data_IF_074081668636
#
_entry.id   IF_074081668636
#
_cell.length_a   1.000
_cell.length_b   1.000
_cell.length_c   1.000
_cell.angle_alpha   90.00
_cell.angle_beta   90.00
_cell.angle_gamma   90.00
#
_symmetry.space_group_name_H-M   'P 1'
#
loop_
_entity.id
_entity.type
_entity.pdbx_description
1 polymer ?
#
# COMPACT_ATOMS: atom_id res chain seq x y z
N UNK A 1 1.38 -3.02 0.69
CA UNK A 1 1.02 -4.43 -0.25
C UNK A 1 1.72 -5.83 0.69
N UNK A 2 1.61 -6.78 0.10
CA UNK A 2 1.43 -8.04 0.67
C UNK A 2 3.09 -8.51 0.57
N UNK A 3 3.96 -8.53 1.37
CA UNK A 3 5.13 -8.30 1.47
C UNK A 3 6.14 -10.14 0.97
N UNK A 4 4.82 -11.31 0.49
CA UNK A 4 5.27 -12.08 0.16
C UNK A 4 4.38 -12.34 -1.22
N UNK A 5 4.26 -11.12 -1.85
CA UNK A 5 3.13 -10.47 -3.12
C UNK A 5 2.43 -11.65 -3.41
N UNK A 6 1.73 -12.23 -2.25
CA UNK A 6 0.17 -12.63 -2.53
C UNK A 6 -1.50 -11.55 -1.84
N UNK A 7 -2.26 -12.10 -2.00
CA UNK A 7 -3.23 -11.05 -2.01
C UNK A 7 -3.37 -10.46 -0.62
N UNK A 8 -3.49 -9.19 -0.75
CA UNK A 8 -4.05 -8.44 0.81
C UNK A 8 -5.34 -8.76 1.76
N UNK A 9 -6.32 -9.40 0.73
CA UNK A 9 -7.33 -9.92 1.47
C UNK A 9 -7.48 -10.38 3.13
N UNK A 10 -6.30 -11.27 3.53
CA UNK A 10 -5.82 -12.34 4.06
C UNK A 10 -6.01 -11.44 5.26
N UNK A 11 -6.36 -11.99 6.77
CA UNK A 11 -6.74 -11.66 7.62
C UNK A 11 -5.80 -10.77 8.56
N UNK A 12 -4.56 -11.70 8.32
CA UNK A 12 -2.93 -10.85 9.46
C UNK A 12 -2.74 -10.09 7.95
N UNK A 13 -2.79 -9.50 7.30
CA UNK A 13 -2.17 -8.87 5.82
C UNK A 13 -3.16 -7.27 6.51
N UNK A 14 -4.28 -7.49 6.63
CA UNK A 14 -5.36 -6.43 7.36
C UNK A 14 -5.23 -6.37 8.30
N UNK A 15 -5.43 -6.95 9.65
CA UNK A 15 -4.73 -6.53 10.73
C UNK A 15 -3.52 -5.80 10.83
N UNK A 16 -2.38 -5.85 10.25
CA UNK A 16 -1.08 -5.51 10.57
C UNK A 16 -1.27 -3.51 9.54
N UNK A 17 -2.25 -3.54 8.75
CA UNK A 17 -2.86 -2.21 7.81
C UNK A 17 -3.62 -1.47 9.04
N UNK A 18 -4.59 -2.10 9.86
CA UNK A 18 -5.44 -1.66 10.32
C UNK A 18 -4.13 -0.59 11.91
N UNK A 19 -3.18 -1.66 11.98
CA UNK A 19 -2.20 -1.38 13.15
C UNK A 19 -1.81 0.00 12.94
N UNK A 20 -0.81 -0.34 11.63
CA UNK A 20 -0.62 1.04 10.84
C UNK A 20 -1.35 1.91 11.06
N UNK A 21 -2.76 1.94 10.86
CA UNK A 21 -3.65 3.25 10.68
C UNK A 21 -3.84 3.49 12.00
N UNK A 22 -3.89 2.42 13.00
CA UNK A 22 -4.17 3.16 14.47
C UNK A 22 -2.91 3.41 15.22
N UNK A 23 -1.82 3.26 14.72
CA UNK A 23 -0.41 3.86 14.99
C UNK A 23 0.01 5.15 14.67
N UNK A 24 -0.43 5.46 12.91
CA UNK A 24 -0.30 6.37 12.64
C UNK A 24 -0.76 7.68 13.18
N UNK A 25 -2.11 7.11 13.06
CA UNK A 25 -2.84 8.34 13.73
C UNK A 25 -2.88 8.91 14.99
N UNK A 26 -2.22 8.16 15.89
CA UNK A 26 -2.54 8.54 17.12
C UNK A 26 -0.65 8.66 17.89
N UNK A 27 0.92 8.31 17.23
CA UNK A 27 1.64 8.03 18.11
C UNK A 27 2.43 9.06 17.14
N UNK A 28 1.91 10.31 16.38
CA UNK A 28 2.80 11.82 15.66
C UNK A 28 2.12 12.79 16.46
N UNK A 29 2.00 13.40 17.52
CA UNK A 29 2.23 14.43 17.66
C UNK A 29 2.72 15.65 17.39
N UNK A 30 2.01 16.66 16.53
CA UNK A 30 3.30 17.85 16.21
C UNK A 30 2.81 19.30 17.56
N UNK A 31 2.89 20.04 17.95
CA UNK A 31 2.31 20.56 18.89
C UNK A 31 1.71 20.35 19.39
N UNK A 32 1.86 19.01 19.79
CA UNK A 32 0.58 17.88 20.82
C UNK A 32 -0.58 18.10 20.13
N UNK A 33 -0.71 18.02 19.05
CA UNK A 33 -1.96 17.58 17.81
C UNK A 33 -1.38 16.49 17.34
N UNK A 34 -2.32 15.11 17.81
CA UNK A 34 -2.27 14.27 16.49
C UNK A 34 -2.95 14.28 15.24
N UNK A 35 -2.86 13.08 14.47
CA UNK A 35 -3.68 13.12 13.28
C UNK A 35 -5.27 13.18 13.37
N UNK A 36 -5.92 12.13 14.58
CA UNK A 36 -6.85 12.61 15.50
C UNK A 36 -7.72 14.08 15.56
N UNK A 37 -7.13 14.73 15.94
CA UNK A 37 -7.10 15.88 16.57
C UNK A 37 -7.23 16.76 15.07
N UNK A 38 -7.12 16.62 13.97
CA UNK A 38 -6.51 17.59 12.99
C UNK A 38 -7.59 17.30 11.63
N UNK A 39 -7.98 15.99 11.47
CA UNK A 39 -8.26 15.65 10.56
C UNK A 39 -9.73 15.39 10.24
N UNK A 40 -10.62 16.11 11.18
CA UNK A 40 -11.90 16.89 10.61
C UNK A 40 -12.88 16.17 9.89
N UNK A 41 -13.08 16.17 8.22
CA UNK A 41 -14.16 15.30 7.41
C UNK A 41 -13.00 13.81 7.40
N UNK A 42 -11.95 14.51 6.85
CA UNK A 42 -11.19 12.94 6.18
C UNK A 42 -11.12 11.50 7.48
N UNK A 43 -11.17 11.87 8.77
CA UNK A 43 -10.89 11.08 9.79
C UNK A 43 -11.47 9.53 9.49
N UNK A 44 -12.69 9.38 8.12
CA UNK A 44 -13.23 8.78 8.01
C UNK A 44 -12.94 7.90 6.97
N UNK A 45 -11.38 8.78 6.31
CA UNK A 45 -11.42 8.16 4.75
C UNK A 45 -10.64 6.84 4.89
N UNK A 46 -10.34 6.24 5.86
CA UNK A 46 -9.66 4.53 5.63
C UNK A 46 -11.00 3.82 6.21
N UNK A 47 -12.57 4.29 6.55
CA UNK A 47 -13.11 3.35 7.13
C UNK A 47 -13.41 2.50 6.82
N UNK A 48 -13.65 2.21 5.07
CA UNK A 48 -13.98 1.34 4.38
C UNK A 48 -12.97 -0.32 4.73
N UNK A 49 -11.38 0.14 4.75
CA UNK A 49 -10.50 -0.57 4.97
C UNK A 49 -10.62 -1.14 6.33
N UNK A 50 -11.02 -0.52 7.41
CA UNK A 50 -11.37 -1.11 8.80
C UNK A 50 -12.55 -2.25 8.75
N UNK A 51 -13.53 -1.52 7.99
CA UNK A 51 -15.20 -2.15 8.04
C UNK A 51 -14.76 -3.29 7.34
N UNK A 52 -14.18 -3.52 5.94
CA UNK A 52 -13.98 -5.06 5.02
C UNK A 52 -12.84 -5.72 6.36
N UNK A 53 -12.35 -5.31 7.14
CA UNK A 53 -11.02 -6.34 8.16
C UNK A 53 -12.62 -6.59 8.94
N UNK A 54 -12.70 -5.69 9.50
CA UNK A 54 -14.47 -6.03 10.62
C UNK A 54 -15.33 -7.00 10.02
N UNK A 55 -15.86 -7.01 8.93
CA UNK A 55 -16.77 -8.13 8.43
C UNK A 55 -16.00 -9.03 7.69
N UNK A 56 -14.79 -9.20 7.63
CA UNK A 56 -14.02 -10.35 7.52
C UNK A 56 -13.88 -11.35 8.80
N UNK A 57 -13.63 -10.45 9.71
CA UNK A 57 -13.63 -11.43 11.16
C UNK A 57 -15.29 -11.77 11.47
N UNK A 58 -16.28 -11.05 11.26
CA UNK A 58 -17.76 -11.37 11.81
C UNK A 58 -18.24 -12.51 10.59
N UNK A 59 -17.55 -12.62 9.75
CA UNK A 59 -17.96 -13.74 8.34
C UNK A 59 -17.28 -14.87 9.37
N UNK A 60 -16.33 -14.81 9.32
CA UNK A 60 -15.41 -15.95 10.17
C UNK A 60 -15.86 -16.80 11.04
N UNK A 61 -16.50 -15.81 12.31
CA UNK A 61 -17.21 -16.45 12.99
C UNK A 61 -18.64 -16.84 13.23
N UNK A 62 -19.47 -17.03 11.83
CA UNK A 62 -20.42 -17.73 11.09
C UNK A 62 -21.54 -17.21 12.27
N UNK A 63 -21.38 -15.68 12.76
CA UNK A 63 -22.77 -14.84 13.28
C UNK A 63 -23.44 -14.46 12.71
N UNK A 64 -23.36 -14.37 11.19
CA UNK A 64 -24.06 -12.85 10.47
C UNK A 64 -24.13 -13.55 9.10
N UNK A 65 -25.48 -14.24 8.84
CA UNK A 65 -26.29 -15.14 7.71
C UNK A 65 -26.63 -14.10 6.70
N UNK A 66 -27.29 -13.35 7.05
CA UNK A 66 -27.57 -12.49 6.64
C UNK A 66 -27.49 -11.22 5.40
N UNK A 67 -27.14 -11.43 4.46
CA UNK A 67 -26.63 -10.72 3.08
C UNK A 67 -26.98 -9.30 2.84
N UNK A 68 -28.19 -9.04 3.58
CA UNK A 68 -28.74 -7.99 3.64
C UNK A 68 -28.15 -6.94 4.57
N UNK A 69 -27.12 -7.58 5.95
CA UNK A 69 -26.36 -6.59 6.57
C UNK A 69 -24.74 -6.91 6.58
N UNK A 70 -24.55 -7.40 6.17
CA UNK A 70 -23.30 -7.84 5.49
C UNK A 70 -23.29 -8.70 4.03
N UNK A 71 -22.37 -7.77 3.33
CA UNK A 71 -21.78 -8.43 2.16
C UNK A 71 -20.41 -7.63 1.65
N UNK A 72 -19.23 -8.62 1.89
CA UNK A 72 -17.76 -7.94 1.66
C UNK A 72 -17.58 -8.32 -0.05
N UNK A 73 -18.22 -7.86 -1.13
CA UNK A 73 -18.16 -7.92 -2.68
C UNK A 73 -17.49 -6.35 -2.43
N UNK A 74 -16.75 -6.29 -3.75
CA UNK A 74 -15.86 -5.33 -4.70
C UNK A 74 -16.98 -4.92 -6.23
N UNK A 75 -17.38 -3.67 -6.26
CA UNK A 75 -16.65 -2.68 -5.52
C UNK A 75 -17.66 -2.01 -4.38
N UNK A 76 -18.38 -2.21 -4.00
CA UNK A 76 -19.35 -2.06 -2.78
C UNK A 76 -19.60 -2.99 -1.91
N UNK A 77 -19.22 -2.61 -0.81
CA UNK A 77 -19.33 -3.50 0.17
C UNK A 77 -20.43 -3.05 1.20
N UNK A 78 -21.25 -4.14 1.49
CA UNK A 78 -22.47 -3.62 2.70
C UNK A 78 -21.88 -3.95 4.23
N UNK A 79 -21.83 -3.32 5.19
CA UNK A 79 -21.66 -3.64 6.37
C UNK A 79 -22.31 -2.58 7.33
N UNK A 80 -23.55 -3.59 8.20
CA UNK A 80 -24.48 -2.82 9.15
C UNK A 80 -25.33 -2.21 7.86
N UNK A 81 -25.80 -2.63 7.00
CA UNK A 81 -26.54 -2.00 6.30
C UNK A 81 -26.07 -0.96 6.11
N UNK A 82 -25.38 -0.47 5.94
CA UNK A 82 -24.43 0.72 5.36
C UNK A 82 -23.40 0.07 3.90
N UNK A 83 -24.13 1.18 2.80
CA UNK A 83 -22.85 0.70 1.61
C UNK A 83 -21.65 1.55 1.41
N UNK A 84 -20.37 0.81 1.56
CA UNK A 84 -19.16 1.38 1.64
C UNK A 84 -18.15 0.74 0.34
N UNK A 85 -17.77 2.12 -0.06
CA UNK A 85 -17.07 1.94 -1.45
C UNK A 85 -15.71 1.39 -1.30
N UNK A 86 -14.91 0.56 -2.04
CA UNK A 86 -13.91 -0.05 -1.41
C UNK A 86 -12.72 0.41 -2.55
N UNK A 87 -13.33 0.78 -3.53
CA UNK A 87 -12.72 1.28 -4.77
C UNK A 87 -11.68 2.37 -4.70
N UNK A 88 -12.04 3.34 -3.25
CA UNK A 88 -10.91 4.64 -3.24
C UNK A 88 -9.65 3.93 -2.44
N UNK A 89 -9.86 2.70 -1.95
CA UNK A 89 -8.60 2.02 -1.18
C UNK A 89 -8.15 0.56 -1.74
N UNK A 90 -8.65 -0.09 -2.73
CA UNK A 90 -8.50 -1.36 -3.09
C UNK A 90 -7.97 -1.45 -4.50
N UNK A 91 -6.92 -1.79 -4.87
CA UNK A 91 -6.44 -1.70 -5.84
C UNK A 91 -5.60 -2.86 -6.75
N UNK A 92 -5.70 -3.07 -7.40
CA UNK A 92 -5.33 -4.28 -8.50
C UNK A 92 -6.65 -5.56 -8.19
N UNK A 93 -7.45 -5.38 -7.96
CA UNK A 93 -8.50 -6.23 -7.48
C UNK A 93 -8.65 -7.08 -8.55
N UNK A 94 -8.83 -8.39 -8.67
CA UNK A 94 -9.32 -9.46 -9.58
C UNK A 94 -10.56 -9.77 -8.72
N UNK A 95 -12.04 -9.91 -9.11
CA UNK A 95 -12.82 -10.40 -8.81
C UNK A 95 -13.16 -12.12 -9.57
N UNK A 96 -14.34 -13.17 -8.72
CA UNK A 96 -14.14 -13.94 -9.27
C UNK A 96 -15.57 -13.75 -10.66
N UNK A 97 -14.93 -13.86 -12.03
CA UNK A 97 -16.11 -13.73 -12.92
C UNK A 97 -16.87 -15.01 -12.94
N UNK A 98 -18.07 -14.83 -12.40
CA UNK A 98 -19.05 -16.35 -12.21
C UNK A 98 -19.23 -16.59 -14.00
N UNK A 99 -18.53 -16.28 -15.12
CA UNK A 99 -18.04 -16.60 -16.57
C UNK A 99 -17.37 -17.55 -16.37
N UNK A 100 -16.33 -17.84 -15.27
CA UNK A 100 -15.23 -19.26 -15.61
C UNK A 100 -16.22 -20.17 -14.70
N UNK A 101 -16.81 -20.24 -13.69
CA UNK A 101 -17.65 -21.16 -12.96
C UNK A 101 -18.56 -22.07 -13.69
N UNK A 102 -18.83 -21.51 -14.73
CA UNK A 102 -19.67 -22.34 -15.58
C UNK A 102 -19.08 -23.34 -16.46
N UNK A 103 -17.71 -23.58 -16.89
CA UNK A 103 -16.88 -24.55 -17.33
C UNK A 103 -15.51 -25.17 -16.40
N UNK A 104 -16.51 -25.10 -15.37
CA UNK A 104 -15.94 -26.41 -13.98
C UNK A 104 -17.07 -26.66 -13.72
N UNK A 105 -17.87 -26.67 -13.78
CA UNK A 105 -19.80 -27.30 -13.74
C UNK A 105 -19.64 -28.47 -14.95
N UNK A 106 -18.76 -28.15 -16.10
CA UNK A 106 -19.07 -29.15 -16.94
C UNK A 106 -17.99 -30.31 -16.98
N UNK A 107 -17.07 -30.35 -16.29
CA UNK A 107 -16.15 -31.43 -15.63
C UNK A 107 -16.79 -32.03 -14.42
N UNK A 108 -17.69 -31.94 -14.23
CA UNK A 108 -18.28 -32.91 -12.80
C UNK A 108 -19.18 -33.96 -13.42
N UNK A 109 -19.92 -34.05 -14.61
CA UNK A 109 -20.85 -34.79 -15.02
C UNK A 109 -20.43 -35.93 -16.30
N UNK A 110 -19.28 -36.56 -15.77
CA UNK A 110 -19.17 -38.27 -16.21
C UNK A 110 -17.74 -38.68 -16.01
N UNK A 111 -18.39 -39.24 -14.82
CA UNK A 111 -17.37 -40.25 -14.52
C UNK A 111 -18.42 -41.25 -13.55
N UNK A 112 -19.05 -42.02 -14.81
CA UNK A 112 -19.66 -43.41 -14.46
C UNK A 112 -18.68 -44.32 -13.69
N UNK A 113 -18.84 -44.26 -12.38
CA UNK A 113 -18.24 -45.39 -11.03
C UNK A 113 -18.90 -46.76 -11.42
N UNK A 114 -18.62 -47.61 -12.24
CA UNK A 114 -19.18 -48.62 -11.86
C UNK A 114 -18.03 -49.68 -10.64
N UNK A 115 -18.90 -50.18 -9.75
CA UNK A 115 -18.36 -50.74 -8.73
C UNK A 115 -17.07 -51.89 -8.88
N UNK A 116 -16.17 -51.50 -8.37
CA UNK A 116 -15.64 -52.93 -7.96
C UNK A 116 -14.56 -51.92 -6.95
N UNK A 117 -13.79 -53.05 -5.91
CA UNK A 117 -12.81 -53.63 -4.82
C UNK A 117 -12.59 -52.05 -4.00
N UNK A 118 -12.29 -52.75 -2.61
CA UNK A 118 -11.75 -52.03 -1.48
C UNK A 118 -10.23 -51.67 -1.64
N UNK A 119 -9.90 -50.49 -0.89
CA UNK A 119 -9.15 -50.08 -0.28
C UNK A 119 -8.95 -48.94 0.36
N UNK A 120 -8.37 -49.10 1.71
CA UNK A 120 -8.76 -47.89 2.46
C UNK A 120 -7.57 -47.37 3.00
N UNK A 121 -7.23 -45.67 2.17
CA UNK A 121 -6.08 -45.11 2.70
C UNK A 121 -6.94 -43.89 3.52
N UNK A 122 -6.46 -43.42 4.35
CA UNK A 122 -6.86 -42.61 5.37
C UNK A 122 -5.31 -41.32 5.53
N UNK A 123 -4.95 -40.68 4.05
CA UNK A 123 -3.79 -40.07 4.24
C UNK A 123 -4.13 -38.87 3.25
N UNK A 124 -5.33 -37.98 3.11
CA UNK A 124 -4.82 -36.55 2.04
C UNK A 124 -5.75 -35.74 3.19
N UNK A 125 -5.14 -34.76 4.01
CA UNK A 125 -5.21 -34.03 4.95
C UNK A 125 -5.53 -32.88 4.01
N UNK A 126 -6.15 -32.78 3.01
CA UNK A 126 -6.60 -31.51 2.44
C UNK A 126 -6.61 -30.65 2.78
N UNK A 127 -5.70 -29.72 3.84
CA UNK A 127 -6.26 -28.71 4.70
C UNK A 127 -6.95 -27.70 3.22
N UNK A 128 -8.42 -27.56 3.19
CA UNK A 128 -9.00 -26.74 2.72
C UNK A 128 -9.71 -25.77 3.52
N UNK A 129 -8.55 -25.56 3.71
CA UNK A 129 -8.78 -23.54 4.33
C UNK A 129 -10.44 -23.74 3.81
N UNK A 130 -10.82 -23.29 4.74
CA UNK A 130 -12.54 -23.39 4.42
C UNK A 130 -12.61 -21.38 4.58
N UNK A 131 -13.36 -21.14 3.64
CA UNK A 131 -14.21 -19.31 4.09
C UNK A 131 -12.50 -18.45 3.56
N UNK A 132 -12.55 -18.18 2.70
CA UNK A 132 -12.33 -16.87 1.64
C UNK A 132 -13.30 -16.62 0.71
N UNK A 133 -13.11 -17.63 -0.15
CA UNK A 133 -13.98 -17.71 -1.20
C UNK A 133 -15.47 -17.56 -0.88
N UNK A 134 -16.06 -17.98 -0.47
CA UNK A 134 -17.62 -17.85 0.24
C UNK A 134 -17.91 -16.67 0.66
N UNK A 135 -16.91 -15.70 1.02
CA UNK A 135 -16.93 -14.60 1.63
C UNK A 135 -17.35 -13.27 1.27
N UNK A 136 -16.43 -13.23 -0.38
CA UNK A 136 -16.30 -12.28 -0.84
C UNK A 136 -16.33 -12.46 -2.38
N UNK A 137 -16.73 -11.77 -3.49
CA UNK A 137 -16.13 -11.70 -4.86
C UNK A 137 -14.80 -11.46 -5.44
N UNK A 138 -13.39 -11.03 -3.99
CA UNK A 138 -12.42 -10.74 -4.47
C UNK A 138 -11.44 -11.91 -4.14
N UNK A 139 -11.26 -12.51 -5.51
CA UNK A 139 -10.10 -13.00 -5.80
C UNK A 139 -8.82 -13.01 -5.23
N UNK A 140 -7.90 -11.48 -5.90
CA UNK A 140 -6.95 -11.25 -5.48
C UNK A 140 -6.97 -9.72 -5.44
N UNK A 141 -6.27 -8.94 -4.71
CA UNK A 141 -6.30 -7.74 -4.06
C UNK A 141 -4.76 -7.35 -3.69
N UNK A 142 -4.23 -6.47 -5.01
CA UNK A 142 -2.90 -6.75 -5.15
C UNK A 142 -2.30 -5.58 -4.00
N UNK A 143 -2.95 -4.32 -3.90
CA UNK A 143 -2.66 -2.86 -2.65
C UNK A 143 -3.75 -2.70 -2.13
N UNK A 144 -3.47 -2.01 -0.57
CA UNK A 144 -4.79 -1.45 -0.06
C UNK A 144 -4.04 -0.18 0.28
N UNK A 145 -4.49 1.19 -0.17
CA UNK A 145 -4.12 2.22 0.17
C UNK A 145 -4.92 2.97 0.96
N UNK A 146 -3.78 3.55 2.40
CA UNK A 146 -4.51 4.37 3.57
C UNK A 146 -4.64 5.71 3.04
N UNK A 147 -5.63 6.79 3.39
CA UNK A 147 -5.59 7.89 2.84
C UNK A 147 -5.23 8.92 4.01
N UNK A 148 -4.17 9.46 4.41
CA UNK A 148 -4.03 10.68 5.40
C UNK A 148 -4.16 11.76 5.10
N UNK A 149 -5.37 12.67 4.78
CA UNK A 149 -5.46 13.79 5.20
C UNK A 149 -6.05 14.88 6.39
N UNK A 150 -5.69 16.09 6.13
CA UNK A 150 -6.15 16.59 7.45
C UNK A 150 -5.97 18.60 6.83
N UNK A 151 -7.02 19.29 6.63
CA UNK A 151 -6.82 20.88 6.72
C UNK A 151 -5.55 20.97 7.73
N UNK A 152 -5.25 22.16 6.99
CA UNK A 152 -4.01 23.16 8.38
C UNK A 152 -4.69 23.51 9.14
N UNK A 153 -4.32 22.61 10.27
CA UNK A 153 -4.40 23.57 11.80
C UNK A 153 -4.18 24.77 12.05
N UNK A 154 -5.18 25.71 12.87
CA UNK A 154 -5.08 27.50 13.14
C UNK A 154 -3.52 27.77 13.53
N UNK A 155 -2.85 26.77 14.42
CA UNK A 155 -2.01 27.03 15.32
C UNK A 155 -0.76 26.30 14.24
N UNK A 156 -0.38 25.74 13.40
CA UNK A 156 0.40 24.77 11.98
C UNK A 156 0.92 25.64 11.28
N UNK A 157 1.97 26.05 11.05
CA UNK A 157 2.66 26.27 9.79
C UNK A 157 2.93 25.42 8.97
N UNK A 158 3.24 25.36 7.14
CA UNK A 158 3.62 24.65 6.43
C UNK A 158 5.02 24.13 6.98
N UNK A 159 5.53 24.12 7.43
CA UNK A 159 6.51 23.61 8.57
C UNK A 159 6.48 22.18 9.43
N UNK A 160 5.57 23.00 9.96
CA UNK A 160 4.75 21.73 10.82
C UNK A 160 4.01 20.66 10.53
N UNK A 161 3.32 20.85 9.33
CA UNK A 161 2.76 20.09 8.81
C UNK A 161 3.79 19.16 7.98
N UNK A 162 4.93 19.66 7.52
CA UNK A 162 5.80 19.42 6.54
C UNK A 162 6.22 18.30 7.51
N UNK A 163 6.66 18.54 8.92
CA UNK A 163 7.20 17.89 10.08
C UNK A 163 6.06 16.38 10.49
N UNK A 164 5.34 16.56 10.36
CA UNK A 164 4.39 15.42 10.93
C UNK A 164 4.22 14.44 9.59
N UNK A 165 4.63 14.95 8.35
CA UNK A 165 4.83 13.94 6.98
C UNK A 165 5.70 13.00 7.17
N UNK A 166 7.06 13.97 7.38
CA UNK A 166 8.32 13.35 7.48
C UNK A 166 8.74 12.57 8.79
N UNK A 167 7.98 12.54 9.84
CA UNK A 167 8.09 11.85 11.00
C UNK A 167 7.30 10.46 10.51
N UNK A 168 6.05 10.48 9.82
CA UNK A 168 4.89 9.76 9.72
C UNK A 168 5.83 8.60 8.11
N UNK A 169 6.39 9.36 7.43
CA UNK A 169 7.52 8.56 6.29
C UNK A 169 8.44 8.17 6.87
N UNK A 170 9.45 8.61 7.68
CA UNK A 170 10.89 8.42 8.46
C UNK A 170 10.32 6.80 9.05
N UNK A 171 8.94 7.20 10.25
CA UNK A 171 8.21 6.17 11.13
C UNK A 171 8.21 4.68 10.12
N UNK A 172 7.46 4.64 9.06
CA UNK A 172 6.94 3.79 7.89
C UNK A 172 8.36 3.07 7.03
N UNK A 173 9.21 4.06 6.89
CA UNK A 173 10.18 3.62 5.91
C UNK A 173 11.57 3.04 6.32
N UNK A 174 12.09 3.02 7.75
CA UNK A 174 13.08 3.26 8.36
C UNK A 174 12.73 2.51 9.44
N UNK A 175 11.73 2.26 10.24
CA UNK A 175 11.11 1.70 12.10
C UNK A 175 10.08 0.88 11.47
N UNK A 176 9.45 0.65 10.72
CA UNK A 176 8.24 0.17 10.98
C UNK A 176 8.60 -1.20 10.08
N UNK A 177 8.65 -2.72 10.97
CA UNK A 177 9.02 -3.85 10.49
C UNK A 177 7.81 -4.92 10.53
N UNK A 178 6.77 -5.04 9.49
CA UNK A 178 6.03 -6.47 9.82
C UNK A 178 6.34 -7.96 9.24
N UNK A 179 5.92 -9.13 9.23
CA UNK A 179 6.09 -10.04 8.51
C UNK A 179 4.90 -10.01 7.15
N UNK A 180 4.15 -9.49 7.36
CA UNK A 180 2.69 -9.57 6.47
C UNK A 180 3.07 -8.45 5.29
N UNK A 181 2.65 -7.40 5.70
CA UNK A 181 2.66 -6.06 5.13
C UNK A 181 4.05 -5.32 4.75
N UNK A 182 4.31 -4.72 3.54
CA UNK A 182 5.59 -3.77 3.41
C UNK A 182 4.50 -2.86 3.03
N UNK A 183 4.79 -1.70 3.17
CA UNK A 183 3.79 -0.24 3.40
C UNK A 183 5.06 0.46 2.47
N UNK A 184 4.61 1.23 1.99
CA UNK A 184 5.16 2.52 0.75
C UNK A 184 4.28 3.60 1.00
N UNK A 185 5.40 4.48 1.70
CA UNK A 185 4.85 6.05 2.00
C UNK A 185 4.39 6.82 0.37
N UNK A 186 3.96 7.91 0.46
CA UNK A 186 3.59 8.55 -0.55
C UNK A 186 3.35 9.98 0.03
N UNK A 187 4.31 10.88 -0.22
CA UNK A 187 3.88 12.21 0.14
C UNK A 187 4.32 13.19 -0.90
N UNK A 188 3.75 15.01 -1.05
CA UNK A 188 4.95 15.17 -1.53
C UNK A 188 5.95 16.01 -0.81
N UNK A 189 5.87 16.15 0.63
CA UNK A 189 7.04 16.49 0.94
C UNK A 189 8.63 15.51 0.91
N UNK A 190 7.89 14.07 1.22
CA UNK A 190 8.94 13.07 0.80
C UNK A 190 9.54 13.11 -0.29
N UNK A 191 8.68 13.11 -1.33
CA UNK A 191 9.16 13.20 -3.03
C UNK A 191 10.85 14.47 -3.00
N UNK A 192 9.69 15.61 -2.29
CA UNK A 192 10.64 17.49 -2.56
C UNK A 192 11.95 16.56 -1.33
N UNK A 193 11.83 16.54 -0.65
CA UNK A 193 13.21 16.10 0.32
C UNK A 193 14.27 15.05 -0.63
N UNK A 194 13.53 13.95 -1.15
CA UNK A 194 14.15 13.06 -2.16
C UNK A 194 14.58 13.91 -3.63
N UNK A 195 13.78 14.46 -4.72
CA UNK A 195 14.69 15.67 -5.27
C UNK A 195 15.72 16.28 -4.95
N UNK A 196 15.40 16.68 -3.79
CA UNK A 196 16.93 17.73 -3.34
C UNK A 196 17.95 16.71 -3.07
N UNK A 197 17.95 15.85 -2.22
CA UNK A 197 19.06 14.84 -1.97
C UNK A 197 19.69 14.57 -3.16
N UNK A 198 18.81 13.90 -4.29
CA UNK A 198 19.24 13.65 -5.77
C UNK A 198 19.67 15.16 -6.10
N UNK A 199 19.48 16.52 -6.49
CA UNK A 199 19.88 17.35 -6.44
C UNK A 199 21.69 18.00 -5.76
N UNK A 200 21.36 17.42 -4.69
CA UNK A 200 22.77 17.55 -3.78
C UNK A 200 24.23 16.41 -4.16
N UNK A 201 23.36 15.56 -4.47
CA UNK A 201 24.02 14.36 -5.35
C UNK A 201 24.76 14.52 -6.48
N UNK A 202 24.43 15.38 -7.61
CA UNK A 202 24.39 15.69 -8.62
C UNK A 202 25.61 16.91 -8.63
N UNK A 203 25.47 18.10 -7.69
CA UNK A 203 26.21 18.78 -7.24
C UNK A 203 27.96 19.01 -7.59
N UNK A 204 28.31 17.72 -7.22
CA UNK A 204 30.30 17.49 -7.47
C UNK A 204 30.46 17.23 -8.88
N UNK A 205 29.52 16.54 -9.35
CA UNK A 205 29.66 15.82 -10.55
C UNK A 205 30.06 17.67 -11.60
N UNK A 206 28.75 18.22 -11.46
CA UNK A 206 28.79 19.91 -12.09
C UNK A 206 30.08 20.75 -12.12
N UNK A 207 30.45 20.49 -10.34
CA UNK A 207 31.57 21.12 -10.10
C UNK A 207 33.03 20.57 -10.80
N UNK A 208 33.41 19.16 -10.77
CA UNK A 208 34.36 19.01 -11.38
C UNK A 208 34.35 19.03 -12.86
N UNK A 209 33.20 19.05 -13.59
CA UNK A 209 32.85 19.64 -14.85
C UNK A 209 33.40 20.79 -15.30
N UNK A 210 33.05 21.62 -14.22
CA UNK A 210 33.39 23.17 -14.63
C UNK A 210 34.88 23.44 -14.91
N UNK A 211 35.39 22.84 -13.78
CA UNK A 211 36.73 22.51 -13.54
C UNK A 211 37.65 22.20 -14.32
N UNK A 212 37.43 21.08 -15.35
CA UNK A 212 37.56 20.58 -16.12
C UNK A 212 38.03 21.41 -17.48
N UNK A 213 36.88 22.31 -17.87
CA UNK A 213 36.66 23.14 -18.68
C UNK A 213 37.22 24.48 -18.51
N UNK A 214 37.36 24.94 -17.32
CA UNK A 214 38.14 26.23 -17.47
C UNK A 214 39.69 25.95 -16.98
N UNK A 215 39.88 24.61 -16.69
CA UNK A 215 41.65 24.57 -16.70
C UNK A 215 41.68 23.84 -17.95
N UNK A 216 41.12 23.41 -19.14
CA UNK A 216 41.49 22.84 -20.30
C UNK A 216 41.33 24.66 -21.11
N UNK A 217 40.55 25.61 -20.87
CA UNK A 217 40.34 26.65 -21.72
C UNK A 217 41.83 27.46 -20.83
N UNK A 218 41.75 27.79 -20.14
CA UNK A 218 43.00 28.61 -19.53
C UNK A 218 44.34 27.85 -19.92
N UNK A 219 44.78 25.95 -20.36
CA UNK A 219 45.93 25.69 -20.66
C UNK A 219 46.11 25.88 -22.38
N UNK A 220 44.93 25.98 -22.52
CA UNK A 220 45.06 26.29 -24.34
C UNK A 220 44.90 27.81 -24.63
N UNK A 221 44.34 28.60 -24.15
CA UNK A 221 44.71 30.21 -24.37
C UNK A 221 46.66 29.98 -24.27
N UNK A 222 46.51 29.63 -22.55
CA UNK A 222 48.04 30.10 -22.58
C UNK A 222 49.49 29.88 -23.21
N UNK A 223 48.90 28.42 -23.76
CA UNK A 223 49.72 27.73 -25.18
C UNK A 223 49.82 28.60 -26.38
N UNK A 224 48.76 29.52 -26.68
CA UNK A 224 48.06 30.01 -28.01
C UNK A 224 49.01 31.05 -27.62
N UNK A 225 49.00 31.82 -26.50
CA UNK A 225 49.75 33.36 -26.15
C UNK A 225 51.41 33.10 -26.16
N UNK A 226 51.78 31.87 -25.59
CA UNK A 226 53.33 31.70 -25.63
C UNK A 226 54.10 30.93 -27.22
N UNK A 227 52.93 30.68 -28.01
CA UNK A 227 53.41 30.21 -29.33
C UNK A 227 53.61 31.59 -30.11
N UNK A 228 52.54 32.43 -30.13
CA UNK A 228 52.48 34.08 -30.85
C UNK A 228 53.45 34.94 -29.84
N UNK A 229 54.48 34.66 -29.24
CA UNK A 229 55.05 35.42 -29.03
C UNK A 229 54.47 36.77 -27.92
N UNK A 230 53.52 37.00 -27.66
CA UNK A 230 53.00 38.19 -27.38
C UNK A 230 53.09 38.03 -25.62
N UNK A 231 54.25 36.99 -25.34
CA UNK A 231 54.27 37.73 -23.90
C UNK A 231 56.11 36.86 -23.51
N UNK A 232 56.73 38.35 -23.42
CA UNK A 232 58.34 38.04 -23.28
C UNK A 232 58.72 38.43 -21.72
#
# INVERSE_FOLDING_TARGET
MAKDGGTMTRLEHLNDTVDILDYVGTNFPVKNLTYYDICENFCLANEAVRQFRNGLLLSATNKVVDNDFLNLSYPIMRFVGHDLDLSPSFFGVKTIDTSTVENRSSISSSKTINNDDSDNDNNSTTVVTPAMSAVSNIEHLKLVVLHFRAPQPTEWNFFDMAEWERSVGNYITKEYRSKYVDPIVFSVVYTQDEVIRTGQSLHPYLVVGFTVMVTFSLLTVYIGAKYNDQVK
#
